data_IF_502382494819
#
_entry.id   IF_502382494819
#
_cell.length_a   1.000
_cell.length_b   1.000
_cell.length_c   1.000
_cell.angle_alpha   90.00
_cell.angle_beta   90.00
_cell.angle_gamma   90.00
#
_symmetry.space_group_name_H-M   'P 1'
#
loop_
_entity.id
_entity.type
_entity.pdbx_description
1 polymer ?
#
# COMPACT_ATOMS: atom_id res chain seq x y z
N UNK A 1 -10.54 -28.92 -3.55
CA UNK A 1 -9.85 -27.64 -4.34
C UNK A 1 -10.69 -26.33 -3.96
N UNK A 2 -11.03 -26.11 -3.05
CA UNK A 2 -12.19 -24.94 -2.42
C UNK A 2 -11.28 -23.72 -1.92
N UNK A 3 -9.90 -24.23 -1.44
CA UNK A 3 -9.33 -23.17 -1.05
C UNK A 3 -8.58 -21.92 -1.39
N UNK A 4 -7.79 -22.42 -2.81
CA UNK A 4 -7.30 -21.49 -3.62
C UNK A 4 -8.81 -20.53 -4.35
N UNK A 5 -9.48 -21.16 -4.41
CA UNK A 5 -11.07 -20.29 -4.57
C UNK A 5 -11.60 -19.25 -3.89
N UNK A 6 -11.53 -19.39 -2.41
CA UNK A 6 -12.17 -18.52 -1.17
C UNK A 6 -11.23 -17.72 -1.28
N UNK A 7 -9.75 -18.22 -0.97
CA UNK A 7 -8.22 -17.28 -1.20
C UNK A 7 -8.72 -16.11 -1.73
N UNK A 8 -8.58 -16.14 -3.14
CA UNK A 8 -9.09 -15.53 -4.35
C UNK A 8 -9.96 -14.16 -4.01
N UNK A 9 -11.08 -15.05 -3.75
CA UNK A 9 -12.41 -13.97 -3.40
C UNK A 9 -12.24 -13.23 -1.99
N UNK A 10 -11.72 -13.62 -1.44
CA UNK A 10 -11.07 -12.32 -0.18
C UNK A 10 -9.91 -11.78 -0.73
N UNK A 11 -9.14 -12.15 -1.29
CA UNK A 11 -8.17 -10.77 -2.04
C UNK A 11 -8.88 -10.06 -2.77
N UNK A 12 -9.66 -10.24 -3.51
CA UNK A 12 -10.78 -9.45 -4.88
C UNK A 12 -11.18 -8.80 -3.63
N UNK A 13 -12.31 -9.13 -2.92
CA UNK A 13 -12.86 -8.79 -1.45
C UNK A 13 -11.72 -7.03 -1.02
N UNK A 14 -10.77 -7.76 -0.85
CA UNK A 14 -9.74 -6.26 0.05
C UNK A 14 -9.38 -5.50 -0.95
N UNK A 15 -9.28 -6.01 -2.53
CA UNK A 15 -8.86 -5.05 -3.46
C UNK A 15 -10.10 -4.16 -3.96
N UNK A 16 -11.04 -4.38 -4.15
CA UNK A 16 -12.15 -3.95 -4.13
C UNK A 16 -12.29 -2.63 -2.86
N UNK A 17 -12.08 -3.36 -1.48
CA UNK A 17 -12.50 -2.07 -0.74
C UNK A 17 -11.48 -0.66 -0.54
N UNK A 18 -10.32 -1.33 -0.63
CA UNK A 18 -9.23 -0.49 -1.18
C UNK A 18 -9.44 0.54 -2.47
N UNK A 19 -9.81 -0.06 -3.35
CA UNK A 19 -10.29 1.19 -4.60
C UNK A 19 -11.45 1.65 -3.84
N UNK A 20 -12.75 1.55 -3.30
CA UNK A 20 -13.63 2.46 -3.01
C UNK A 20 -13.18 2.87 -2.24
N UNK A 21 -11.93 2.86 -1.24
CA UNK A 21 -11.66 3.88 0.00
C UNK A 21 -11.30 5.19 -1.33
N UNK A 22 -9.81 4.77 -2.40
CA UNK A 22 -9.33 6.06 -2.53
C UNK A 22 -10.11 6.77 -4.02
N UNK A 23 -11.33 5.90 -4.12
CA UNK A 23 -12.38 6.53 -5.10
C UNK A 23 -13.51 6.79 -4.75
N UNK A 24 -13.85 8.69 -4.73
CA UNK A 24 -14.82 9.03 -3.63
C UNK A 24 -15.49 9.89 -5.96
N UNK A 25 -16.93 9.37 -5.44
CA UNK A 25 -17.84 10.15 -6.63
C UNK A 25 -16.75 9.82 -7.98
N UNK A 26 -16.22 9.28 -8.10
CA UNK A 26 -15.42 8.78 -10.00
C UNK A 26 -14.16 9.09 -9.71
N UNK A 27 -13.76 10.40 -8.38
CA UNK A 27 -12.09 10.78 -8.82
C UNK A 27 -11.29 9.99 -7.57
N UNK A 28 -10.03 10.25 -8.12
CA UNK A 28 -8.96 9.26 -7.23
C UNK A 28 -8.52 10.37 -6.28
N UNK A 29 -8.95 9.98 -4.90
CA UNK A 29 -8.26 11.06 -3.77
C UNK A 29 -7.52 9.79 -2.74
N UNK A 30 -6.68 10.63 -2.71
CA UNK A 30 -5.38 10.39 -2.16
C UNK A 30 -4.99 11.25 -0.98
N UNK A 31 -5.62 10.80 0.28
CA UNK A 31 -5.22 11.28 1.59
C UNK A 31 -3.75 10.74 2.19
N UNK A 32 -2.26 11.06 1.93
CA UNK A 32 -1.40 10.31 2.18
C UNK A 32 -1.25 10.57 3.76
N UNK A 33 -2.56 10.98 4.85
CA UNK A 33 -2.27 11.16 6.06
C UNK A 33 -3.09 10.17 6.98
N UNK A 34 -4.18 9.98 6.34
CA UNK A 34 -4.80 8.68 6.04
C UNK A 34 -4.22 6.98 6.36
N UNK A 35 -4.40 6.51 6.85
CA UNK A 35 -3.55 5.10 7.90
C UNK A 35 -3.65 4.05 6.46
N UNK A 36 -4.88 3.81 6.11
CA UNK A 36 -5.04 2.97 4.92
C UNK A 36 -4.09 3.12 3.66
N UNK A 37 -4.71 4.76 3.46
CA UNK A 37 -3.40 5.16 2.35
C UNK A 37 -2.21 5.43 2.65
N UNK A 38 -1.44 5.32 3.46
CA UNK A 38 -0.64 5.77 4.15
C UNK A 38 0.20 3.86 4.53
N UNK A 39 -0.46 3.23 4.60
CA UNK A 39 0.04 1.86 4.97
C UNK A 39 0.21 1.18 3.39
N UNK A 40 -1.01 1.44 2.56
CA UNK A 40 -0.54 0.55 1.32
C UNK A 40 0.25 1.32 -0.07
N UNK A 41 0.64 2.73 0.39
CA UNK A 41 1.64 3.46 -0.77
C UNK A 41 2.97 3.32 -0.51
N UNK A 42 3.37 2.70 -1.49
CA UNK A 42 5.15 2.78 -1.26
C UNK A 42 5.82 3.82 -1.75
N UNK A 43 5.60 4.39 -2.89
CA UNK A 43 6.62 5.47 -3.28
C UNK A 43 5.70 6.89 -3.50
N UNK A 44 6.04 7.99 -3.34
CA UNK A 44 4.93 9.12 -4.03
C UNK A 44 5.50 10.16 -4.04
N UNK A 45 5.51 10.81 -5.58
CA UNK A 45 6.47 11.67 -5.87
C UNK A 45 8.04 11.68 -5.90
N UNK A 46 8.65 10.29 -6.61
CA UNK A 46 9.99 10.12 -6.51
C UNK A 46 10.30 10.01 -5.04
N UNK A 47 10.11 9.82 -4.19
CA UNK A 47 10.38 9.56 -2.79
C UNK A 47 9.53 7.87 -2.22
N UNK A 48 10.40 7.61 -1.26
CA UNK A 48 10.14 6.36 -0.27
C UNK A 48 8.84 6.93 1.09
N UNK A 49 7.92 6.77 0.64
CA UNK A 49 6.52 7.35 1.57
C UNK A 49 6.56 6.32 2.89
N UNK A 50 6.42 4.53 2.86
CA UNK A 50 5.98 3.69 3.10
C UNK A 50 7.58 3.59 4.41
N UNK A 51 7.53 3.59 5.52
CA UNK A 51 8.86 4.04 6.49
C UNK A 51 9.42 2.48 6.29
N UNK A 52 8.81 1.28 6.63
CA UNK A 52 9.16 -0.18 6.49
C UNK A 52 10.55 -0.29 5.53
N UNK A 53 9.46 0.00 3.78
CA UNK A 53 10.59 0.00 2.70
C UNK A 53 11.44 0.94 2.75
N UNK A 54 11.44 2.11 3.63
CA UNK A 54 12.73 2.75 3.21
C UNK A 54 14.06 2.43 3.86
N UNK A 55 13.85 1.78 5.27
CA UNK A 55 14.24 0.87 6.31
C UNK A 55 14.83 -0.17 5.70
N UNK A 56 13.90 -1.13 4.92
CA UNK A 56 14.42 -2.46 4.29
C UNK A 56 15.22 -1.85 3.64
N UNK A 57 15.30 -1.21 2.35
CA UNK A 57 16.35 -0.87 1.76
C UNK A 57 17.46 -0.15 2.16
N UNK A 58 17.70 1.06 3.27
CA UNK A 58 18.45 1.18 3.96
C UNK A 58 19.42 0.05 4.29
N UNK A 59 18.90 -0.66 4.97
CA UNK A 59 19.41 -2.08 5.37
C UNK A 59 19.79 -2.73 4.33
N UNK A 60 19.53 -2.99 2.93
CA UNK A 60 20.08 -3.89 2.04
C UNK A 60 20.96 -3.16 1.42
N UNK A 61 21.24 -1.64 1.33
CA UNK A 61 22.05 -1.34 1.03
C UNK A 61 23.21 -0.62 1.46
N UNK A 62 23.10 -0.87 2.79
CA UNK A 62 24.27 -0.27 3.89
C UNK A 62 24.68 0.85 4.36
N UNK A 63 23.71 1.65 3.70
CA UNK A 63 23.56 2.91 4.04
C UNK A 63 23.07 3.68 5.73
N UNK A 64 23.98 2.91 6.69
CA UNK A 64 23.21 3.55 7.90
C UNK A 64 23.50 5.21 7.89
N UNK A 65 22.15 5.16 8.59
CA UNK A 65 22.07 6.84 9.24
C UNK A 65 23.51 7.33 10.22
N UNK A 66 24.36 8.02 10.15
CA UNK A 66 25.02 8.58 11.22
C UNK A 66 24.63 8.80 12.42
#
# INVERSE_FOLDING_TARGET
ATVPTHATQMYAKNVQTLVDHLVHEGKLTLDLDDEITKGATITHRGKIVHEATAAALEAATGAAKP
#
